data_IF_088885163641
#
_entry.id   IF_088885163641
#
_cell.length_a   1.000
_cell.length_b   1.000
_cell.length_c   1.000
_cell.angle_alpha   90.00
_cell.angle_beta   90.00
_cell.angle_gamma   90.00
#
_symmetry.space_group_name_H-M   'P 1'
#
loop_
_entity.id
_entity.type
_entity.pdbx_description
1 polymer ?
#
# COMPACT_ATOMS: atom_id res chain seq x y z
N UNK A 1 -5.02 -32.35 -2.24
CA UNK A 1 -4.50 -31.88 -0.96
C UNK A 1 -4.83 -30.00 -0.95
N UNK A 2 -5.49 -29.72 -0.33
CA UNK A 2 -5.45 -28.35 -0.07
C UNK A 2 -3.79 -27.71 0.52
N UNK A 3 -3.17 -27.39 -0.36
CA UNK A 3 -1.53 -26.92 0.41
C UNK A 3 -2.39 -25.64 1.03
N UNK A 4 -1.94 -25.11 2.44
CA UNK A 4 -2.40 -24.43 2.86
C UNK A 4 -1.62 -23.03 3.14
N UNK A 5 -2.66 -21.88 2.77
CA UNK A 5 -1.23 -20.77 2.44
C UNK A 5 -0.58 -20.79 3.25
N UNK A 6 0.39 -20.31 2.55
CA UNK A 6 2.01 -20.10 3.40
C UNK A 6 2.19 -18.91 4.54
N UNK A 7 2.54 -18.39 5.37
CA UNK A 7 2.79 -17.80 6.11
C UNK A 7 2.29 -16.16 5.73
N UNK A 8 3.44 -16.18 5.34
CA UNK A 8 3.41 -14.91 4.23
C UNK A 8 2.52 -14.01 3.27
N UNK A 9 1.93 -15.59 3.05
CA UNK A 9 0.50 -15.01 1.77
C UNK A 9 -0.39 -14.56 2.79
N UNK A 10 -0.96 -15.24 3.85
CA UNK A 10 -1.79 -14.47 4.78
C UNK A 10 -1.26 -13.40 5.51
N UNK A 11 -0.29 -12.84 5.95
CA UNK A 11 0.20 -11.89 6.16
C UNK A 11 0.18 -10.63 5.25
N UNK A 12 0.35 -11.08 4.26
CA UNK A 12 0.60 -10.16 2.99
C UNK A 12 -1.02 -9.77 2.36
N UNK A 13 -2.33 -10.52 2.67
CA UNK A 13 -3.44 -10.49 2.06
C UNK A 13 -3.89 -9.94 3.12
N UNK A 14 -3.77 -10.24 4.56
CA UNK A 14 -4.22 -9.28 5.69
C UNK A 14 -3.51 -7.57 6.08
N UNK A 15 -2.23 -7.24 5.67
CA UNK A 15 -2.55 -6.03 5.46
C UNK A 15 -2.73 -5.25 3.98
N UNK A 16 -3.00 -5.93 2.94
CA UNK A 16 -3.77 -5.51 1.61
C UNK A 16 -4.94 -4.88 2.16
N UNK A 17 -5.61 -6.38 2.51
CA UNK A 17 -7.06 -5.47 3.35
C UNK A 17 -7.62 -4.69 4.34
N UNK A 18 -6.70 -4.50 4.85
CA UNK A 18 -6.53 -3.62 6.37
C UNK A 18 -6.19 -2.24 5.58
N UNK A 19 -5.13 -2.19 4.51
CA UNK A 19 -4.82 -1.01 4.29
C UNK A 19 -6.11 -0.42 3.44
N UNK A 20 -6.14 -0.77 2.17
CA UNK A 20 -7.22 -0.38 0.97
C UNK A 20 -8.87 -0.27 1.87
N UNK A 21 -8.81 -0.83 3.00
CA UNK A 21 -10.40 -0.64 3.46
C UNK A 21 -10.14 0.55 4.64
N UNK A 22 -8.88 0.82 5.35
CA UNK A 22 -8.63 1.75 5.96
C UNK A 22 -8.56 3.13 5.16
N UNK A 23 -8.02 3.23 3.58
CA UNK A 23 -7.73 3.90 3.22
C UNK A 23 -9.01 4.71 2.03
N UNK A 24 -10.29 3.84 2.10
CA UNK A 24 -11.31 3.75 1.35
C UNK A 24 -12.70 4.60 1.97
N UNK A 25 -12.75 3.71 3.51
CA UNK A 25 -13.89 3.53 4.09
C UNK A 25 -13.81 3.96 5.31
N UNK A 26 -12.46 4.36 5.68
CA UNK A 26 -12.23 5.25 7.51
C UNK A 26 -11.25 6.68 6.96
N UNK A 27 -11.04 6.72 8.55
CA UNK A 27 -9.97 8.15 8.67
C UNK A 27 -8.84 7.59 8.30
N UNK A 28 -8.20 8.59 6.63
CA UNK A 28 -6.98 8.37 6.63
C UNK A 28 -5.72 8.55 7.29
N UNK A 29 -6.48 9.04 8.13
CA UNK A 29 -5.11 9.52 9.88
C UNK A 29 -4.67 8.06 9.88
N UNK A 30 -5.71 7.11 10.27
CA UNK A 30 -5.15 5.52 10.80
C UNK A 30 -4.23 4.92 9.77
N UNK A 31 -4.24 5.36 8.35
CA UNK A 31 -3.20 4.83 8.00
C UNK A 31 -1.46 4.92 8.60
N UNK A 32 -1.57 6.08 8.95
CA UNK A 32 -0.15 6.11 9.84
C UNK A 32 0.42 5.13 10.37
N UNK A 33 -0.93 4.68 10.61
CA UNK A 33 -0.61 3.37 12.23
C UNK A 33 -0.13 2.34 11.83
N UNK A 34 -0.33 2.05 10.53
CA UNK A 34 0.10 1.01 9.26
C UNK A 34 1.65 0.98 9.36
N UNK A 35 2.50 2.09 9.31
CA UNK A 35 3.81 2.23 9.44
C UNK A 35 4.55 2.36 9.98
N UNK A 36 5.76 1.90 9.82
CA UNK A 36 6.91 1.86 10.98
C UNK A 36 7.08 3.55 11.13
N UNK A 37 8.02 3.75 12.54
CA UNK A 37 8.07 5.21 12.28
C UNK A 37 9.96 6.29 11.10
N UNK A 38 10.02 4.92 11.03
CA UNK A 38 10.99 5.17 10.19
C UNK A 38 10.88 5.27 8.34
N UNK A 39 9.42 4.84 8.37
CA UNK A 39 8.84 4.06 6.97
C UNK A 39 9.35 5.08 6.10
N UNK A 40 9.52 5.03 4.60
CA UNK A 40 9.65 5.31 3.52
C UNK A 40 8.33 5.08 2.46
N UNK A 41 8.09 6.18 2.05
CA UNK A 41 6.75 6.33 0.96
C UNK A 41 7.51 7.22 -0.39
N UNK A 42 7.12 6.23 -1.19
CA UNK A 42 7.44 7.28 -2.67
C UNK A 42 5.99 7.06 -3.38
N UNK A 43 5.52 8.48 -3.34
CA UNK A 43 4.26 9.16 -3.79
C UNK A 43 4.35 9.61 -5.58
N UNK A 44 4.32 8.94 -6.10
CA UNK A 44 4.45 9.28 -7.84
C UNK A 44 5.66 10.03 -8.04
N UNK A 45 6.60 9.44 -8.00
CA UNK A 45 8.10 9.95 -8.05
C UNK A 45 8.38 11.23 -6.70
N UNK A 46 7.75 11.49 -5.59
CA UNK A 46 7.87 12.17 -4.65
C UNK A 46 8.54 11.43 -3.47
N UNK A 47 9.49 11.27 -2.62
CA UNK A 47 9.78 10.75 -1.39
C UNK A 47 9.49 11.38 -0.17
N UNK A 48 8.83 10.61 0.71
CA UNK A 48 7.94 11.37 2.07
C UNK A 48 9.00 9.99 3.21
N UNK A 49 9.94 10.42 3.90
CA UNK A 49 10.48 9.73 5.28
C UNK A 49 9.88 10.01 6.21
N UNK A 50 9.16 8.86 7.24
CA UNK A 50 8.84 9.05 8.68
C UNK A 50 7.56 8.70 8.34
N UNK A 51 6.93 8.44 9.50
CA UNK A 51 5.27 7.72 9.72
C UNK A 51 4.60 9.32 9.36
N UNK A 52 4.84 10.46 10.31
CA UNK A 52 4.80 11.72 10.59
C UNK A 52 4.34 12.39 9.09
N UNK A 53 5.66 12.42 7.94
CA UNK A 53 5.57 12.98 6.55
C UNK A 53 4.41 12.39 5.81
N UNK A 54 4.60 10.75 6.11
CA UNK A 54 3.54 10.21 4.80
C UNK A 54 1.99 10.30 5.60
N UNK A 55 2.13 10.11 6.62
CA UNK A 55 0.53 11.06 7.13
C UNK A 55 0.03 12.06 6.53
N UNK A 56 1.12 13.25 6.60
CA UNK A 56 0.39 14.18 6.22
C UNK A 56 0.57 14.40 5.03
N UNK A 57 1.19 13.21 4.34
CA UNK A 57 1.01 13.29 2.54
C UNK A 57 -0.18 12.58 1.94
N UNK A 58 -0.74 11.60 2.94
CA UNK A 58 -1.63 11.11 2.70
C UNK A 58 -3.44 11.97 3.02
N UNK A 59 -3.34 12.56 4.07
CA UNK A 59 -4.39 13.10 4.39
C UNK A 59 -4.70 14.49 3.51
N UNK A 60 -3.23 14.90 2.62
CA UNK A 60 -3.31 16.03 1.66
C UNK A 60 -3.89 15.88 0.67
N UNK A 61 -3.88 14.27 0.22
CA UNK A 61 -4.16 14.16 -0.88
C UNK A 61 -5.62 14.82 -1.51
N UNK A 62 -5.73 15.51 -2.99
CA UNK A 62 -6.64 16.64 -3.24
C UNK A 62 -7.67 15.35 -3.68
N UNK A 63 -8.54 14.93 -2.98
CA UNK A 63 -9.57 14.39 -3.20
C UNK A 63 -10.45 13.88 -2.07
N UNK A 64 -11.95 13.69 -2.03
CA UNK A 64 -12.69 13.78 -0.44
C UNK A 64 -12.83 12.29 -0.49
N UNK A 65 -13.03 11.40 -1.99
CA UNK A 65 -13.27 10.05 -2.02
C UNK A 65 -12.50 9.41 -2.27
N UNK A 66 -11.76 7.98 -2.19
CA UNK A 66 -11.14 6.61 -3.11
C UNK A 66 -11.85 5.74 -2.72
N UNK A 67 -11.94 4.99 -4.08
CA UNK A 67 -11.99 3.54 -4.19
C UNK A 67 -11.64 3.11 -5.09
N UNK A 68 -10.55 1.87 -4.36
CA UNK A 68 -9.22 0.91 -4.89
C UNK A 68 -10.23 -0.05 -5.12
N UNK A 69 -9.98 -0.83 -6.53
CA UNK A 69 -10.56 -1.82 -6.96
C UNK A 69 -9.03 -2.78 -6.91
N UNK A 70 -8.91 -4.43 -6.32
CA UNK A 70 -7.71 -4.72 -6.30
C UNK A 70 -7.97 -5.78 -7.51
N UNK A 71 -7.50 -6.33 -8.33
CA UNK A 71 -7.25 -6.79 -9.83
C UNK A 71 -6.17 -7.96 -9.10
N UNK A 72 -4.85 -7.99 -8.89
CA UNK A 72 -3.88 -8.42 -8.40
C UNK A 72 -3.14 -8.62 -7.43
N UNK A 73 -2.65 -9.26 -6.65
CA UNK A 73 -1.57 -8.86 -5.60
C UNK A 73 -0.87 -10.00 -5.12
N UNK A 74 0.43 -9.95 -5.39
CA UNK A 74 1.77 -11.00 -5.33
C UNK A 74 2.41 -11.27 -4.01
N UNK A 75 2.46 -11.97 -3.15
CA UNK A 75 3.53 -12.01 -2.01
C UNK A 75 4.63 -12.60 -1.70
N UNK A 76 6.10 -11.91 -1.42
CA UNK A 76 6.96 -13.03 -1.34
C UNK A 76 7.55 -12.37 -0.12
N UNK A 77 8.37 -14.29 0.44
CA UNK A 77 9.33 -13.87 1.44
C UNK A 77 10.32 -13.12 1.58
N UNK A 78 11.22 -12.51 1.98
CA UNK A 78 12.38 -11.88 2.02
C UNK A 78 13.71 -12.69 2.90
N UNK A 79 14.54 -12.60 2.59
CA UNK A 79 16.39 -12.97 3.10
C UNK A 79 16.21 -12.65 4.37
N UNK A 80 15.71 -11.11 4.62
CA UNK A 80 15.50 -10.43 6.05
C UNK A 80 14.34 -10.62 6.68
N UNK A 81 13.57 -11.43 6.30
CA UNK A 81 12.59 -11.99 6.96
C UNK A 81 11.82 -10.91 6.97
N UNK A 82 11.20 -10.14 5.66
CA UNK A 82 10.47 -8.99 5.48
C UNK A 82 9.15 -9.44 4.29
N UNK A 83 7.89 -9.31 4.37
CA UNK A 83 7.13 -9.82 3.35
C UNK A 83 7.12 -8.56 2.57
N UNK A 84 7.28 -8.81 0.92
CA UNK A 84 7.66 -7.97 -0.12
C UNK A 84 6.05 -8.16 -0.93
N UNK A 85 4.98 -7.24 -1.16
CA UNK A 85 3.97 -7.16 -1.49
C UNK A 85 3.85 -6.56 -2.79
N UNK A 86 3.03 -6.83 -3.94
CA UNK A 86 3.13 -5.91 -4.66
C UNK A 86 1.72 -6.10 -5.34
N UNK A 87 0.88 -4.80 -5.58
CA UNK A 87 -0.49 -4.77 -5.87
C UNK A 87 -0.74 -3.55 -6.79
N UNK A 88 -1.39 -4.79 -7.92
CA UNK A 88 -2.06 -3.99 -9.12
C UNK A 88 -3.35 -4.01 -9.02
N UNK A 89 -4.43 -2.78 -9.28
CA UNK A 89 -5.39 -2.48 -9.22
C UNK A 89 -5.83 -1.62 -9.96
N UNK A 90 -7.66 -0.92 -9.72
CA UNK A 90 -8.02 0.41 -10.46
C UNK A 90 -8.24 1.10 -9.31
N UNK A 91 -8.44 2.39 -9.27
CA UNK A 91 -8.59 3.12 -8.23
C UNK A 91 -9.61 4.32 -8.96
N UNK A 92 -11.09 5.05 -7.85
CA UNK A 92 -11.34 6.48 -8.73
C UNK A 92 -11.58 7.41 -7.58
N UNK A 93 -11.03 8.57 -7.76
CA UNK A 93 -11.12 9.40 -6.99
C UNK A 93 -12.29 10.39 -7.27
N UNK A 94 -13.17 10.69 -6.01
CA UNK A 94 -14.27 11.40 -6.56
C UNK A 94 -15.27 10.72 -7.63
N UNK A 95 -15.24 12.01 -8.40
CA UNK A 95 -15.77 11.69 -9.76
C UNK A 95 -15.19 11.51 -10.84
N UNK A 96 -14.00 11.37 -11.15
CA UNK A 96 -12.74 10.87 -12.01
C UNK A 96 -13.06 9.29 -12.53
N UNK A 97 -11.99 9.35 -14.22
CA UNK A 97 -12.70 7.83 -14.52
C UNK A 97 -11.84 7.33 -13.42
N UNK A 98 -11.77 5.91 -13.37
CA UNK A 98 -11.12 4.70 -12.96
C UNK A 98 -9.63 4.88 -13.76
N UNK A 99 -8.86 4.87 -12.79
CA UNK A 99 -7.04 4.80 -13.12
C UNK A 99 -6.41 3.47 -13.09
N UNK A 100 -5.99 2.70 -13.78
CA UNK A 100 -4.85 2.02 -12.76
C UNK A 100 -4.02 2.35 -12.12
N UNK A 101 -3.79 1.52 -11.01
CA UNK A 101 -2.42 1.73 -10.44
C UNK A 101 -1.30 0.84 -9.71
N UNK A 102 -0.76 0.76 -9.55
CA UNK A 102 0.58 0.02 -8.87
C UNK A 102 1.14 0.44 -7.40
N UNK A 103 1.14 -0.44 -6.90
CA UNK A 103 1.72 -0.16 -5.47
C UNK A 103 2.54 -1.59 -5.07
N UNK A 104 3.65 -1.30 -4.43
CA UNK A 104 4.39 -1.91 -3.22
C UNK A 104 4.82 -1.51 -2.15
N UNK A 105 4.87 -2.43 -1.11
CA UNK A 105 5.22 -2.66 0.23
C UNK A 105 6.12 -3.38 0.47
N UNK A 106 6.78 -3.02 1.43
CA UNK A 106 7.20 -4.19 2.35
C UNK A 106 6.77 -4.19 3.74
N UNK A 107 6.91 -5.12 4.50
CA UNK A 107 6.38 -5.40 5.73
C UNK A 107 7.63 -5.48 6.83
N UNK A 108 7.87 -5.39 7.54
CA UNK A 108 8.95 -5.61 8.49
C UNK A 108 8.23 -6.10 9.96
N UNK A 109 8.12 -7.38 10.93
CA UNK A 109 7.83 -7.43 12.07
C UNK A 109 9.05 -6.47 12.86
N UNK A 110 8.76 -5.85 14.02
CA UNK A 110 9.12 -5.44 14.80
C UNK A 110 8.31 -5.52 16.15
N UNK A 111 8.51 -6.02 17.52
CA UNK A 111 8.21 -6.09 18.74
C UNK A 111 6.90 -7.02 18.41
N UNK A 112 6.86 -7.71 17.27
CA UNK A 112 5.74 -8.67 17.34
C UNK A 112 4.42 -8.07 17.27
N UNK A 113 4.62 -7.20 16.32
CA UNK A 113 3.78 -6.30 15.02
C UNK A 113 4.53 -6.10 14.08
N UNK A 114 3.40 -6.38 12.83
CA UNK A 114 3.70 -6.33 11.57
C UNK A 114 3.68 -4.86 11.03
N UNK A 115 4.58 -4.03 10.54
CA UNK A 115 4.32 -2.39 9.78
C UNK A 115 4.91 -2.35 8.70
N UNK A 116 4.57 -1.86 7.90
CA UNK A 116 5.01 -1.14 6.68
C UNK A 116 6.15 -0.43 6.92
N UNK A 117 7.61 -1.19 6.62
CA UNK A 117 8.96 -0.38 6.46
C UNK A 117 8.93 0.57 4.76
N UNK A 118 8.11 0.26 3.77
CA UNK A 118 8.52 1.16 2.31
C UNK A 118 7.34 0.75 1.42
N UNK A 119 7.13 1.95 1.03
CA UNK A 119 5.83 2.12 -0.07
C UNK A 119 6.44 2.73 -1.45
N UNK A 120 5.62 2.13 -2.58
CA UNK A 120 6.24 2.67 -3.41
C UNK A 120 4.98 2.53 -4.40
N UNK A 121 3.92 4.30 -4.61
CA UNK A 121 3.10 4.24 -5.09
C UNK A 121 3.37 4.74 -6.36
N UNK A 122 2.53 4.11 -7.90
CA UNK A 122 2.36 5.04 -9.12
C UNK A 122 0.85 4.81 -9.58
N UNK A 123 0.67 5.42 -10.20
CA UNK A 123 -0.37 5.73 -11.26
C UNK A 123 -0.24 4.67 -12.30
N UNK A 124 -0.91 4.06 -12.96
CA UNK A 124 -0.38 3.51 -14.35
C UNK A 124 -0.79 4.63 -15.72
N UNK A 125 -0.41 5.30 -15.72
CA UNK A 125 -0.85 6.62 -16.24
C UNK A 125 0.61 6.67 -17.96
N UNK A 126 1.79 5.83 -16.98
CA UNK A 126 2.94 5.72 -18.32
C UNK A 126 2.50 5.31 -19.11
N UNK A 127 2.02 6.29 -19.89
CA UNK A 127 1.91 5.81 -21.52
C UNK A 127 3.25 6.70 -22.02
N UNK A 128 3.83 5.01 -22.29
CA UNK A 128 4.94 4.88 -23.59
C UNK A 128 4.51 5.51 -24.96
N UNK A 129 5.40 7.15 -25.37
CA UNK A 129 5.18 7.41 -26.71
C UNK A 129 5.37 5.92 -27.36
N UNK A 130 4.45 5.79 -28.27
CA UNK A 130 4.66 4.85 -29.36
C UNK A 130 4.88 5.96 -30.74
#
# INVERSE_FOLDING_TARGET
MACGKEIWQKIGEGFVQEYYNQFDNTNRMGLANLYSPDACLTWEGSPFQGREAIANKLVNLPFKRIKHIITEQDFQPTVDSCVLIMVFGQLQADEDRPMAFHQVFMLKSQNCAWACTNDVFRLGVHNIPV
#
